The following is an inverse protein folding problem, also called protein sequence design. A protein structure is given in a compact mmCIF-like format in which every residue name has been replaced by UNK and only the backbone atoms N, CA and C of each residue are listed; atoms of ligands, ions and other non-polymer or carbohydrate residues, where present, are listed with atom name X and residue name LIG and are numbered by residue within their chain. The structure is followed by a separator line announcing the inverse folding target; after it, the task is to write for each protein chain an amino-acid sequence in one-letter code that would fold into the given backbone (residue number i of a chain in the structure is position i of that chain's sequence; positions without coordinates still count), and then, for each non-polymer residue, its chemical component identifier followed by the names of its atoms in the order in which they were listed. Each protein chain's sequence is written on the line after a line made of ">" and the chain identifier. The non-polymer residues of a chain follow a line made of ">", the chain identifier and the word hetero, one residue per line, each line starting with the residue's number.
data_IF_970471696905
#
_entry.id   IF_970471696905
#
_cell.length_a   1.000
_cell.length_b   1.000
_cell.length_c   1.000
_cell.angle_alpha   90.00
_cell.angle_beta   90.00
_cell.angle_gamma   90.00
#
_symmetry.space_group_name_H-M   'P 1'
#
loop_
_entity.id
_entity.type
_entity.pdbx_description
1 polymer ?
#
# COMPACT_ATOMS: atom_id res chain seq x y z
N UNK A 1 -5.26 20.18 29.58
CA UNK A 1 -6.31 19.39 28.64
C UNK A 1 -5.43 18.38 27.98
N UNK A 2 -5.71 16.98 28.73
CA UNK A 2 -5.55 15.93 28.16
C UNK A 2 -6.45 15.59 27.08
N UNK A 3 -6.15 15.64 25.95
CA UNK A 3 -6.94 15.81 24.91
C UNK A 3 -7.54 14.36 24.60
N UNK A 4 -8.37 14.15 24.44
CA UNK A 4 -8.98 12.77 23.81
C UNK A 4 -8.39 12.33 22.73
N UNK A 5 -7.66 13.04 21.22
CA UNK A 5 -6.44 12.88 20.65
C UNK A 5 -5.40 12.18 21.50
N UNK A 6 -4.91 12.37 22.06
CA UNK A 6 -3.81 11.69 23.27
C UNK A 6 -4.17 10.10 23.61
N UNK A 7 -5.36 10.20 24.79
CA UNK A 7 -6.39 9.17 24.85
C UNK A 7 -6.20 7.88 23.88
N UNK A 8 -6.80 8.21 22.19
CA UNK A 8 -7.01 7.57 21.42
C UNK A 8 -5.69 6.96 20.69
N UNK A 9 -4.75 8.02 20.66
CA UNK A 9 -2.93 7.05 20.31
C UNK A 9 -2.70 6.67 21.38
N UNK A 10 -2.80 6.45 22.46
CA UNK A 10 -2.42 5.65 23.66
C UNK A 10 -3.36 3.75 23.47
N UNK A 11 -4.51 4.03 23.36
CA UNK A 11 -5.50 2.67 22.37
C UNK A 11 -5.34 2.52 21.13
N UNK A 12 -4.61 3.00 20.54
CA UNK A 12 -4.06 2.36 19.00
C UNK A 12 -2.70 1.82 18.88
N UNK A 13 -2.09 2.68 20.24
CA UNK A 13 -0.69 2.29 20.28
C UNK A 13 -1.00 0.59 20.90
N UNK A 14 -1.72 0.39 21.65
CA UNK A 14 -1.81 -0.65 22.25
C UNK A 14 -2.16 -1.55 21.32
N UNK A 15 -3.78 -1.31 20.89
CA UNK A 15 -3.76 -2.21 19.31
C UNK A 15 -3.24 -2.96 18.65
N UNK A 16 -1.89 -1.71 18.31
CA UNK A 16 -0.84 -2.37 17.65
C UNK A 16 0.12 -2.82 18.27
N UNK A 17 0.36 -2.93 19.40
CA UNK A 17 0.95 -3.91 20.23
C UNK A 17 0.88 -5.67 19.96
N UNK A 18 -0.73 -5.83 19.40
CA UNK A 18 -1.49 -7.34 19.53
C UNK A 18 -0.29 -7.57 18.06
N UNK A 19 0.23 -8.83 18.50
CA UNK A 19 1.03 -8.95 17.28
C UNK A 19 0.88 -9.60 16.15
N UNK A 20 -0.97 -9.80 15.94
CA UNK A 20 -1.97 -10.25 14.38
C UNK A 20 -2.09 -8.61 13.81
N UNK A 21 -2.49 -7.79 14.66
CA UNK A 21 -2.46 -6.39 14.36
C UNK A 21 -1.22 -5.82 13.86
N UNK A 22 0.05 -5.84 14.40
CA UNK A 22 1.16 -5.25 14.55
C UNK A 22 1.70 -6.11 13.15
N UNK A 23 1.51 -7.82 12.84
CA UNK A 23 2.08 -8.52 11.67
C UNK A 23 1.47 -7.99 10.49
N UNK A 24 -0.38 -7.43 10.46
CA UNK A 24 -0.98 -6.69 9.41
C UNK A 24 -0.31 -5.71 9.19
N UNK A 25 -0.30 -4.89 10.23
CA UNK A 25 0.09 -3.53 9.71
C UNK A 25 1.69 -3.27 9.24
N UNK A 26 2.53 -4.00 9.17
CA UNK A 26 3.80 -4.35 8.83
C UNK A 26 3.99 -5.01 6.83
N UNK A 27 2.68 -5.77 7.02
CA UNK A 27 2.18 -6.25 5.21
C UNK A 27 1.96 -5.49 4.76
N UNK A 28 0.88 -4.79 4.92
CA UNK A 28 0.14 -3.30 4.17
C UNK A 28 1.01 -2.84 4.02
N UNK A 29 2.02 -1.65 5.52
CA UNK A 29 3.45 -1.26 5.28
C UNK A 29 4.37 -1.70 3.83
N UNK A 30 4.77 -2.98 4.33
CA UNK A 30 5.29 -3.30 2.90
C UNK A 30 4.94 -3.46 1.41
N UNK A 31 3.64 -3.75 1.10
CA UNK A 31 2.47 -3.17 0.15
C UNK A 31 2.65 -1.46 -0.25
N UNK A 32 2.66 -1.40 0.42
CA UNK A 32 3.04 0.24 0.04
C UNK A 32 4.38 0.74 -0.38
N UNK A 33 5.45 0.44 0.12
CA UNK A 33 6.48 0.53 -0.16
C UNK A 33 7.43 0.02 -1.30
N UNK A 34 6.57 -1.58 -1.42
CA UNK A 34 6.95 -2.02 -2.51
C UNK A 34 6.47 -1.42 -3.82
N UNK A 35 5.47 -0.85 -4.21
CA UNK A 35 4.40 -0.28 -5.19
C UNK A 35 5.14 1.08 -5.33
N UNK A 36 5.49 1.89 -4.17
CA UNK A 36 6.13 3.42 -4.38
C UNK A 36 7.63 3.34 -4.70
N UNK A 37 8.25 2.66 -4.46
CA UNK A 37 9.97 2.34 -4.30
C UNK A 37 10.62 1.52 -5.18
N UNK A 38 9.66 0.86 -6.14
CA UNK A 38 10.16 0.16 -7.71
C UNK A 38 9.81 0.59 -8.45
N UNK A 39 10.46 1.83 -9.03
CA UNK A 39 9.70 2.68 -10.66
C UNK A 39 8.86 2.14 -11.73
N UNK A 40 9.00 0.57 -12.00
CA UNK A 40 8.30 -0.07 -12.85
C UNK A 40 6.55 -0.43 -11.84
N UNK A 41 6.86 -0.96 -11.02
CA UNK A 41 5.53 -1.24 -9.94
C UNK A 41 4.69 0.45 -10.25
N UNK A 42 5.50 1.37 -9.75
CA UNK A 42 4.94 2.51 -9.63
C UNK A 42 4.03 3.30 -10.51
N UNK A 43 5.20 3.27 -12.10
CA UNK A 43 4.39 3.67 -12.87
C UNK A 43 3.31 3.26 -13.42
N UNK A 44 3.48 0.99 -13.56
CA UNK A 44 2.48 0.42 -14.07
C UNK A 44 1.11 0.95 -13.36
N UNK A 45 1.68 0.79 -11.59
CA UNK A 45 0.24 1.10 -11.06
C UNK A 45 -0.39 2.52 -11.00
N UNK A 46 0.37 3.52 -11.67
CA UNK A 46 -0.64 5.23 -11.99
C UNK A 46 -1.44 5.11 -13.14
N UNK A 47 -0.80 4.07 -14.20
CA UNK A 47 -1.23 4.39 -15.48
C UNK A 47 -2.70 2.98 -15.33
N UNK A 48 -2.63 1.96 -14.64
CA UNK A 48 -3.57 1.17 -13.98
C UNK A 48 -4.77 1.47 -13.54
N UNK A 49 -4.12 2.86 -12.02
CA UNK A 49 -4.87 3.48 -11.36
C UNK A 49 -5.84 4.68 -12.04
N UNK A 50 -5.27 5.17 -13.51
CA UNK A 50 -6.08 6.50 -14.37
C UNK A 50 -6.95 5.73 -14.44
N UNK A 51 -6.67 4.22 -15.14
CA UNK A 51 -7.72 3.37 -16.01
C UNK A 51 -8.88 3.29 -15.67
N UNK A 52 -8.61 2.71 -14.33
CA UNK A 52 -10.01 2.09 -12.99
C UNK A 52 -10.67 3.30 -12.85
N UNK A 53 -10.30 4.63 -12.01
CA UNK A 53 -10.66 5.09 -11.52
C UNK A 53 -11.24 7.14 -12.08
N UNK A 54 -10.45 7.11 -13.02
CA UNK A 54 -10.00 8.26 -14.30
C UNK A 54 -9.22 8.89 -13.38
N UNK A 55 -9.23 10.80 -13.81
CA UNK A 55 -8.02 11.37 -13.49
C UNK A 55 -8.45 11.84 -12.46
N UNK A 56 -9.45 12.03 -11.90
CA UNK A 56 -9.90 12.81 -10.43
C UNK A 56 -10.09 12.56 -9.00
N UNK A 57 -9.54 10.96 -9.08
CA UNK A 57 -10.37 10.25 -7.76
C UNK A 57 -9.19 9.27 -7.13
N UNK A 58 -7.98 9.52 -7.70
CA UNK A 58 -6.69 8.85 -7.38
C UNK A 58 -6.15 9.56 -5.80
N UNK A 59 -6.81 8.49 -5.24
CA UNK A 59 -6.25 8.08 -3.97
C UNK A 59 -4.98 7.72 -3.75
N UNK A 60 -4.08 8.42 -3.33
CA UNK A 60 -2.47 8.03 -3.57
C UNK A 60 -2.22 7.03 -2.57
N UNK A 61 -1.45 5.80 -2.86
CA UNK A 61 -1.01 5.48 -1.33
C UNK A 61 -0.03 6.21 -0.45
N UNK A 62 -0.72 6.12 0.73
CA UNK A 62 -0.29 6.46 2.33
C UNK A 62 0.99 5.97 3.16
N UNK A 63 2.25 6.34 3.45
CA UNK A 63 2.74 5.91 4.34
C UNK A 63 2.55 6.47 5.80
N UNK A 64 2.65 5.59 6.46
CA UNK A 64 2.13 6.45 8.22
C UNK A 64 3.53 7.13 8.40
N UNK A 65 3.38 8.24 9.10
CA UNK A 65 4.18 9.11 9.71
C UNK A 65 4.40 8.46 11.23
N UNK A 66 5.45 8.43 12.02
CA UNK A 66 5.67 7.89 13.23
C UNK A 66 4.84 7.89 14.09
N UNK A 67 3.94 9.46 13.83
CA UNK A 67 3.61 10.57 15.56
C UNK A 67 1.73 10.27 15.58
N UNK A 68 1.69 9.92 14.71
CA UNK A 68 0.18 10.00 14.91
C UNK A 68 -1.03 8.69 14.66
N UNK A 69 -1.49 8.11 15.35
CA UNK A 69 -2.60 6.61 15.10
C UNK A 69 -3.23 6.73 13.76
N UNK A 70 -4.00 7.95 13.20
CA UNK A 70 -4.64 8.00 12.05
C UNK A 70 -3.43 7.95 10.96
N UNK A 71 -2.13 7.53 10.90
CA UNK A 71 -1.32 7.85 9.81
C UNK A 71 -1.13 6.01 9.48
N UNK A 72 -1.47 4.42 10.51
CA UNK A 72 -1.87 3.55 9.87
C UNK A 72 -3.00 3.33 9.48
N UNK A 73 -4.25 3.61 10.03
CA UNK A 73 -5.68 3.86 9.39
C UNK A 73 -5.86 4.54 7.91
N UNK A 74 -5.00 5.64 7.67
CA UNK A 74 -5.16 6.08 6.29
C UNK A 74 -4.53 4.82 5.61
N UNK A 75 -3.26 4.49 6.23
CA UNK A 75 -2.76 3.85 5.02
C UNK A 75 -3.24 2.45 4.88
N UNK A 76 -4.06 1.43 5.56
CA UNK A 76 -4.95 0.85 5.39
C UNK A 76 -5.83 1.08 4.68
N UNK A 77 -7.29 2.45 4.76
CA UNK A 77 -7.83 3.19 3.95
C UNK A 77 -7.73 3.19 2.26
N UNK A 78 -5.96 3.57 2.34
CA UNK A 78 -5.65 4.01 0.93
C UNK A 78 -5.57 3.06 0.45
N UNK A 79 -4.61 1.74 0.90
CA UNK A 79 -4.57 -0.13 0.28
C UNK A 79 -6.26 -0.21 -0.14
N UNK A 80 -7.15 -0.32 0.61
CA UNK A 80 -8.13 -0.58 0.48
C UNK A 80 -9.21 0.01 -0.80
N UNK A 81 -8.99 1.46 -0.54
CA UNK A 81 -9.13 1.90 -1.98
C UNK A 81 -8.72 1.79 -3.20
N UNK A 82 -7.65 1.66 -3.02
CA UNK A 82 -6.65 0.55 -4.41
C UNK A 82 -6.68 -0.64 -4.73
N UNK A 83 -7.41 -1.46 -3.94
CA UNK A 83 -7.18 -2.90 -3.82
C UNK A 83 -6.96 -3.26 -5.28
N UNK A 84 -8.31 -2.63 -6.06
CA UNK A 84 -8.57 -3.37 -7.93
C UNK A 84 -6.95 -2.76 -8.36
N UNK A 85 -6.73 -1.87 -9.10
CA UNK A 85 -5.45 -1.34 -9.13
C UNK A 85 -4.36 -2.23 -8.62
N UNK A 86 -3.81 -2.47 -7.46
CA UNK A 86 -2.95 -2.84 -6.33
C UNK A 86 -2.64 -4.43 -7.53
N UNK A 87 -4.01 -4.81 -7.44
CA UNK A 87 -4.06 -6.84 -7.79
C UNK A 87 -3.34 -6.60 -9.32
N UNK A 88 -4.51 -5.77 -10.28
CA UNK A 88 -4.05 -5.76 -11.52
C UNK A 88 -2.72 -5.34 -11.92
N UNK A 89 -1.87 -4.28 -11.36
CA UNK A 89 -0.49 -4.27 -11.37
C UNK A 89 0.35 -5.43 -10.82
N UNK A 90 -0.25 -5.89 -10.14
CA UNK A 90 0.63 -7.43 -9.37
C UNK A 90 1.00 -8.36 -10.34
N UNK A 91 -0.38 -8.63 -10.94
CA UNK A 91 -0.59 -9.52 -12.25
C UNK A 91 0.89 -8.78 -13.31
N UNK A 92 0.11 -7.65 -13.91
CA UNK A 92 0.78 -6.98 -14.97
C UNK A 92 2.75 -7.68 -15.11
N UNK A 93 2.93 -6.89 -13.91
CA UNK A 93 4.33 -6.70 -13.67
C UNK A 93 4.68 -8.29 -13.26
N UNK A 94 4.06 -8.77 -12.91
CA UNK A 94 4.03 -10.90 -12.48
C UNK A 94 4.39 -11.42 -13.79
N UNK A 95 3.59 -11.01 -14.68
CA UNK A 95 3.43 -11.81 -16.23
C UNK A 95 4.97 -11.28 -16.88
N UNK A 96 5.57 -10.02 -17.11
CA UNK A 96 5.96 -9.27 -17.87
C UNK A 96 7.68 -10.14 -17.48
N UNK A 97 7.70 -10.50 -16.10
CA UNK A 97 9.08 -11.00 -15.78
C UNK A 97 9.12 -12.35 -16.11
N UNK A 98 8.03 -13.74 -16.34
CA UNK A 98 7.84 -14.36 -16.33
C UNK A 98 8.54 -14.70 -17.86
N UNK A 99 7.90 -14.05 -18.77
CA UNK A 99 8.04 -14.33 -20.33
C UNK A 99 9.69 -13.19 -20.97
N UNK A 100 10.01 -12.64 -20.10
CA UNK A 100 11.68 -12.10 -19.83
C UNK A 100 12.40 -12.98 -19.46
N UNK A 101 12.41 -13.59 -18.36
CA UNK A 101 12.47 -15.32 -18.13
C UNK A 101 12.71 -16.28 -19.28
N UNK A 102 11.86 -16.64 -19.65
CA UNK A 102 11.51 -17.56 -20.87
C UNK A 102 11.91 -16.92 -21.99
N UNK A 103 12.20 -16.08 -22.70
CA UNK A 103 12.58 -15.36 -23.95
C UNK A 103 14.23 -15.28 -23.38
N UNK A 104 14.70 -15.26 -22.22
CA UNK A 104 16.61 -15.11 -22.18
C UNK A 104 16.56 -16.79 -22.03
N UNK A 105 15.88 -17.73 -21.74
CA UNK A 105 16.40 -19.08 -21.81
C UNK A 105 16.17 -19.87 -22.82
N UNK A 106 16.19 -19.30 -24.04
CA UNK A 106 15.21 -19.51 -25.34
C UNK A 106 16.69 -18.68 -26.67
N UNK A 107 17.38 -17.48 -26.15
CA UNK A 107 18.27 -17.19 -26.56
C UNK A 107 19.78 -17.77 -26.32
#
# INVERSE_FOLDING_TARGET
>A
VGCLAHGLNLLFKDLCAIPTISKLLLKVKQIVKNFKNTHILHSTFKNIQKKIYGNTSVTTLKLPSNTRWAGGILMMESVKKNQQALKETSVAVGLERTIDKEVNNVS
#
